data_IF_272197090295
#
_entry.id   IF_272197090295
#
_cell.length_a   1.000
_cell.length_b   1.000
_cell.length_c   1.000
_cell.angle_alpha   90.00
_cell.angle_beta   90.00
_cell.angle_gamma   90.00
#
_symmetry.space_group_name_H-M   'P 1'
#
loop_
_entity.id
_entity.type
_entity.pdbx_description
1 polymer ?
#
# COMPACT_ATOMS: atom_id res chain seq x y z
N UNK A 1 27.84 -0.63 31.72
CA UNK A 1 27.06 0.61 31.20
C UNK A 1 25.68 0.18 32.12
N UNK A 2 25.35 1.69 31.75
CA UNK A 2 24.51 2.31 32.75
C UNK A 2 23.06 2.92 31.88
N UNK A 3 21.76 2.63 32.60
CA UNK A 3 20.58 2.60 32.13
C UNK A 3 20.38 4.41 31.97
N UNK A 4 20.10 5.00 30.63
CA UNK A 4 20.52 5.45 29.76
C UNK A 4 18.55 6.13 29.55
N UNK A 5 18.55 7.89 30.00
CA UNK A 5 17.09 8.09 29.83
C UNK A 5 16.75 8.66 28.24
N UNK A 6 15.91 8.56 27.61
CA UNK A 6 15.50 8.95 26.16
C UNK A 6 14.93 10.17 26.30
N UNK A 7 15.11 11.16 25.87
CA UNK A 7 14.38 11.94 25.56
C UNK A 7 13.44 12.23 24.42
N UNK A 8 12.46 13.03 24.26
CA UNK A 8 11.88 12.71 22.85
C UNK A 8 12.36 13.22 21.48
N UNK A 9 13.62 14.19 21.89
CA UNK A 9 14.45 14.51 20.55
C UNK A 9 15.30 13.10 20.24
N UNK A 10 15.81 12.19 21.41
CA UNK A 10 16.70 10.96 21.16
C UNK A 10 15.98 9.72 20.62
N UNK A 11 14.71 10.00 20.34
CA UNK A 11 14.18 8.42 19.78
C UNK A 11 14.79 8.10 18.67
N UNK A 12 15.04 8.86 17.74
CA UNK A 12 15.90 8.66 16.28
C UNK A 12 17.06 7.60 16.78
N UNK A 13 17.90 8.12 17.73
CA UNK A 13 18.96 7.44 18.49
C UNK A 13 18.48 5.72 19.15
N UNK A 14 17.60 6.53 19.73
CA UNK A 14 17.12 4.68 20.09
C UNK A 14 16.75 3.97 19.24
N UNK A 15 16.15 4.46 18.20
CA UNK A 15 15.46 3.47 17.25
C UNK A 15 17.00 2.69 16.35
N UNK A 16 18.25 3.78 15.88
CA UNK A 16 19.31 3.13 15.07
C UNK A 16 20.17 2.23 16.43
N UNK A 17 19.98 2.42 17.79
CA UNK A 17 20.48 1.62 18.87
C UNK A 17 19.78 0.31 18.34
N UNK A 18 18.26 0.15 18.36
CA UNK A 18 17.86 -1.07 18.72
C UNK A 18 17.67 -1.74 17.04
N UNK A 19 18.44 -1.09 16.03
CA UNK A 19 18.93 -2.00 14.59
C UNK A 19 20.06 -2.63 14.63
N UNK A 20 21.08 -2.07 15.43
CA UNK A 20 22.29 -2.77 15.78
C UNK A 20 22.41 -3.77 17.10
N UNK A 21 21.83 -3.93 17.70
CA UNK A 21 21.81 -5.00 18.92
C UNK A 21 20.10 -5.03 19.70
N UNK A 22 19.76 -6.09 20.02
CA UNK A 22 18.39 -5.75 21.01
C UNK A 22 18.85 -5.06 22.63
N UNK A 23 18.06 -4.69 22.38
CA UNK A 23 17.81 -3.35 23.82
C UNK A 23 16.97 -3.47 24.78
N UNK A 24 16.87 -3.22 26.07
CA UNK A 24 15.85 -3.25 26.67
C UNK A 24 14.94 -2.09 26.99
N UNK A 25 14.05 -2.14 27.55
CA UNK A 25 13.08 -0.21 27.48
C UNK A 25 12.89 -0.73 29.06
N UNK A 26 12.57 0.40 29.65
CA UNK A 26 11.48 0.57 30.67
C UNK A 26 10.73 1.61 30.78
N UNK A 27 9.86 1.79 30.68
CA UNK A 27 8.58 2.84 30.57
C UNK A 27 7.93 3.27 32.13
N UNK A 28 7.56 4.57 31.89
CA UNK A 28 6.36 5.16 32.99
C UNK A 28 6.14 6.63 32.89
N UNK A 29 4.92 6.78 33.84
CA UNK A 29 5.11 8.41 34.02
C UNK A 29 5.81 9.29 35.40
N UNK A 30 6.33 9.77 35.59
CA UNK A 30 6.87 10.50 37.02
C UNK A 30 5.48 11.52 37.16
N UNK A 31 5.43 11.81 38.90
CA UNK A 31 4.71 12.51 39.35
C UNK A 31 3.78 13.72 38.62
N UNK A 32 4.38 14.23 37.74
CA UNK A 32 3.76 15.53 36.33
C UNK A 32 3.45 15.04 35.58
N UNK A 33 3.09 13.75 35.51
CA UNK A 33 2.37 12.97 34.59
C UNK A 33 3.49 12.78 33.28
N UNK A 34 5.01 13.08 33.38
CA UNK A 34 5.73 13.37 32.11
C UNK A 34 6.55 12.17 31.93
N UNK A 35 6.51 11.54 30.61
CA UNK A 35 7.22 10.25 30.00
C UNK A 35 8.18 10.09 30.07
N UNK A 36 8.94 8.95 30.82
CA UNK A 36 9.88 8.18 31.45
C UNK A 36 10.83 7.02 30.60
N UNK A 37 11.25 7.55 29.65
CA UNK A 37 11.95 6.10 28.67
C UNK A 37 12.88 5.94 29.45
N UNK A 38 13.58 5.05 29.39
CA UNK A 38 15.10 4.27 29.83
C UNK A 38 15.51 3.06 29.04
N UNK A 39 16.21 3.16 28.28
CA UNK A 39 17.05 2.09 27.93
C UNK A 39 18.23 1.08 28.09
N UNK A 40 18.54 0.48 27.78
CA UNK A 40 19.93 -0.72 28.13
C UNK A 40 20.14 -1.59 27.27
N UNK A 41 21.09 -2.00 27.07
CA UNK A 41 21.99 -3.31 26.57
C UNK A 41 21.95 -4.57 27.28
N UNK A 42 21.54 -5.11 26.61
CA UNK A 42 21.51 -6.67 27.01
C UNK A 42 21.84 -7.11 28.44
N UNK A 43 20.87 -6.33 29.59
CA UNK A 43 20.37 -6.71 30.94
C UNK A 43 19.32 -7.23 30.69
N UNK A 44 18.50 -7.90 32.01
CA UNK A 44 17.46 -8.37 31.85
C UNK A 44 16.37 -7.55 32.08
N UNK A 45 14.96 -7.00 31.65
CA UNK A 45 14.36 -6.01 31.45
C UNK A 45 14.09 -4.96 32.57
N UNK A 46 13.49 -6.03 33.42
CA UNK A 46 13.48 -5.75 34.78
C UNK A 46 14.70 -4.84 35.97
N UNK A 47 15.62 -5.16 35.19
CA UNK A 47 16.38 -4.28 36.19
C UNK A 47 16.37 -2.69 35.97
N UNK A 48 15.48 -2.55 35.20
CA UNK A 48 15.25 -0.66 34.27
C UNK A 48 14.66 -0.26 35.71
N UNK A 49 13.55 -0.93 36.45
CA UNK A 49 12.65 -0.32 37.47
C UNK A 49 13.34 0.70 38.51
N UNK A 50 15.07 -0.20 38.81
CA UNK A 50 15.38 1.07 39.83
C UNK A 50 15.75 2.47 39.57
N UNK A 51 16.48 2.23 37.97
CA UNK A 51 16.81 3.16 37.36
C UNK A 51 15.78 4.05 37.02
N UNK A 52 14.40 4.15 36.54
CA UNK A 52 13.23 4.48 36.41
C UNK A 52 12.85 5.20 37.91
N UNK A 53 12.91 4.03 38.92
CA UNK A 53 12.44 5.32 40.50
C UNK A 53 13.61 6.17 40.97
N UNK A 54 14.62 6.22 40.55
CA UNK A 54 15.67 6.99 41.16
C UNK A 54 15.08 8.34 40.28
N UNK A 55 15.03 8.23 38.45
CA UNK A 55 14.44 9.27 37.97
C UNK A 55 12.85 9.79 38.03
N UNK A 56 12.59 9.40 39.30
CA UNK A 56 11.20 10.07 39.69
C UNK A 56 10.27 9.18 39.08
N UNK A 57 10.22 8.08 38.55
CA UNK A 57 8.64 7.07 37.47
C UNK A 57 8.08 6.42 38.58
N UNK A 58 7.21 6.33 38.40
CA UNK A 58 6.16 5.95 39.26
C UNK A 58 5.27 4.79 39.02
N UNK A 59 4.91 3.65 39.73
CA UNK A 59 3.65 2.57 39.10
C UNK A 59 2.81 3.49 38.38
N UNK A 60 1.60 2.95 37.24
CA UNK A 60 2.15 1.59 36.71
C UNK A 60 3.06 1.71 35.90
N UNK A 61 4.47 0.85 35.81
CA UNK A 61 5.25 0.74 35.15
C UNK A 61 5.39 -0.39 34.27
N UNK A 62 5.82 -0.10 32.99
CA UNK A 62 6.05 -1.45 32.15
C UNK A 62 8.43 -1.41 31.78
N UNK A 63 8.04 -2.81 31.49
CA UNK A 63 9.48 -2.93 30.98
C UNK A 63 9.57 -4.07 29.62
N UNK A 64 10.45 -4.40 29.08
CA UNK A 64 10.96 -5.14 27.58
C UNK A 64 11.48 -5.28 27.17
N UNK A 65 11.79 -6.11 26.22
CA UNK A 65 13.03 -5.62 25.05
C UNK A 65 12.24 -5.09 23.63
N UNK A 66 13.48 -4.34 23.07
CA UNK A 66 13.08 -3.84 21.82
C UNK A 66 13.78 -4.16 20.68
N UNK A 67 13.60 -4.55 19.42
CA UNK A 67 15.00 -4.69 18.31
C UNK A 67 14.29 -4.15 17.13
N UNK A 68 14.93 -3.19 16.24
CA UNK A 68 14.59 -2.62 14.81
C UNK A 68 15.03 -3.72 13.79
N UNK A 69 13.83 -4.09 13.24
CA UNK A 69 14.50 -5.25 11.56
C UNK A 69 13.50 -4.01 10.88
N UNK A 70 14.44 -4.05 9.56
CA UNK A 70 14.00 -3.24 8.50
C UNK A 70 13.29 -1.91 8.68
N UNK A 71 11.72 -1.87 8.89
CA UNK A 71 11.20 -0.25 9.03
C UNK A 71 10.28 -0.84 10.03
N UNK A 72 10.71 -1.75 10.92
CA UNK A 72 9.67 -1.68 12.04
C UNK A 72 10.89 -1.96 13.28
N UNK A 73 10.17 -1.46 14.63
CA UNK A 73 10.49 -1.48 16.03
C UNK A 73 9.66 -2.32 16.81
N UNK A 74 10.09 -3.51 17.14
CA UNK A 74 9.51 -4.75 17.58
C UNK A 74 9.93 -4.43 19.09
N UNK A 75 8.62 -4.61 20.04
CA UNK A 75 8.84 -4.12 21.58
C UNK A 75 8.01 -5.22 22.40
N UNK A 76 8.81 -6.05 22.50
CA UNK A 76 8.17 -6.89 23.37
C UNK A 76 7.90 -6.63 25.05
N UNK A 77 6.60 -6.34 25.15
CA UNK A 77 6.17 -5.93 26.69
C UNK A 77 5.97 -7.57 27.66
N UNK A 78 7.28 -7.48 28.83
CA UNK A 78 7.38 -8.45 29.83
C UNK A 78 6.50 -8.16 30.57
N UNK A 79 5.90 -7.15 31.13
CA UNK A 79 4.49 -6.42 32.09
C UNK A 79 4.03 -5.89 31.67
N UNK A 80 2.79 -6.01 30.89
CA UNK A 80 1.37 -5.39 30.20
C UNK A 80 1.01 -4.68 31.26
N UNK A 81 0.88 -3.65 30.66
CA UNK A 81 -0.06 -2.56 31.29
C UNK A 81 -0.48 -1.85 30.38
N UNK A 82 -1.94 -1.66 29.62
CA UNK A 82 -2.74 -1.04 28.76
C UNK A 82 -2.77 0.38 28.63
N UNK A 83 -2.83 0.88 29.64
CA UNK A 83 -2.78 2.30 30.23
C UNK A 83 -1.34 2.81 29.67
N UNK A 84 -0.06 2.18 29.98
CA UNK A 84 1.17 2.55 30.01
C UNK A 84 1.59 2.22 28.49
N UNK A 85 1.19 1.03 28.05
CA UNK A 85 1.01 0.84 26.91
C UNK A 85 0.37 2.36 25.96
N UNK A 86 -0.38 2.49 26.03
CA UNK A 86 -1.18 3.54 25.84
C UNK A 86 -0.63 4.79 25.88
N UNK A 87 0.46 5.34 27.03
CA UNK A 87 1.02 6.54 26.91
C UNK A 87 2.57 6.52 26.51
N UNK A 88 3.38 4.94 26.49
CA UNK A 88 4.28 4.92 25.46
C UNK A 88 4.11 5.26 24.24
N UNK A 89 2.64 4.53 23.18
CA UNK A 89 2.32 4.88 22.24
C UNK A 89 2.08 6.69 21.64
N UNK A 90 2.09 7.01 22.64
CA UNK A 90 1.53 8.22 22.79
C UNK A 90 3.05 9.59 22.72
N UNK A 91 3.73 9.12 23.56
CA UNK A 91 5.17 9.62 23.27
C UNK A 91 5.56 9.14 22.13
N UNK A 92 6.03 8.03 21.83
CA UNK A 92 6.32 7.76 20.05
C UNK A 92 5.79 8.48 19.26
N UNK A 93 4.42 9.12 19.32
CA UNK A 93 3.68 9.29 18.19
C UNK A 93 4.31 11.29 18.37
N UNK A 94 4.28 11.67 19.55
CA UNK A 94 4.89 12.90 19.52
C UNK A 94 6.14 13.15 18.90
N UNK A 95 6.99 12.12 19.12
CA UNK A 95 8.79 11.87 19.06
C UNK A 95 8.48 11.44 17.39
N UNK A 96 7.87 10.90 16.45
CA UNK A 96 7.69 10.53 15.11
C UNK A 96 8.91 9.63 14.77
N UNK A 97 8.81 8.41 15.46
CA UNK A 97 10.02 7.76 15.71
C UNK A 97 10.72 6.82 13.74
N UNK A 98 9.82 7.46 13.07
CA UNK A 98 10.04 7.27 11.55
C UNK A 98 10.09 5.46 11.07
N UNK A 99 9.79 4.91 11.86
CA UNK A 99 9.62 3.29 11.89
C UNK A 99 8.41 3.07 12.80
N UNK A 100 7.52 1.95 12.13
CA UNK A 100 6.51 1.43 12.54
C UNK A 100 6.40 0.78 14.08
N UNK A 101 6.40 0.74 14.99
CA UNK A 101 6.31 0.34 16.29
C UNK A 101 4.91 -0.51 16.94
N UNK A 102 5.81 -2.19 16.99
CA UNK A 102 4.05 -3.20 17.44
C UNK A 102 5.31 -3.14 18.37
N UNK A 103 3.62 -3.60 19.61
CA UNK A 103 3.86 -3.77 21.25
C UNK A 103 3.61 -5.29 20.88
N UNK A 104 4.29 -6.30 21.41
CA UNK A 104 4.14 -7.52 21.65
C UNK A 104 3.86 -7.97 23.06
N UNK A 105 2.86 -8.78 23.27
CA UNK A 105 3.25 -9.62 24.90
C UNK A 105 4.06 -10.84 24.72
N UNK A 106 4.43 -11.56 25.74
CA UNK A 106 5.81 -12.71 26.18
C UNK A 106 5.25 -13.86 24.97
N UNK A 107 3.78 -14.02 24.80
CA UNK A 107 3.21 -14.92 24.14
C UNK A 107 3.29 -14.41 22.78
N UNK A 108 4.09 -13.26 22.24
CA UNK A 108 3.75 -13.41 20.55
C UNK A 108 2.50 -12.43 20.29
N UNK A 109 1.65 -12.25 21.10
CA UNK A 109 0.41 -11.48 20.77
C UNK A 109 0.59 -9.92 20.67
N UNK A 110 -0.18 -9.11 19.01
CA UNK A 110 0.22 -8.02 19.16
C UNK A 110 -0.86 -7.16 20.03
N UNK A 111 -0.01 -6.32 21.12
CA UNK A 111 -0.92 -5.50 22.09
C UNK A 111 -1.12 -4.18 21.35
N UNK A 112 -0.46 -3.31 20.66
CA UNK A 112 -1.07 -2.53 20.57
C UNK A 112 0.21 -2.10 18.78
N UNK A 113 -0.18 -1.23 17.52
CA UNK A 113 0.76 -0.76 16.62
C UNK A 113 1.04 0.90 17.01
N UNK A 114 1.93 1.33 16.64
CA UNK A 114 2.14 2.66 15.96
C UNK A 114 2.58 2.79 14.65
N UNK A 115 1.97 2.99 13.46
CA UNK A 115 2.40 3.46 11.99
C UNK A 115 3.33 4.63 12.54
N UNK A 116 4.22 4.95 11.99
CA UNK A 116 5.38 6.21 11.76
C UNK A 116 4.08 7.30 11.14
N UNK A 117 3.66 8.53 11.31
CA UNK A 117 2.99 9.38 11.03
C UNK A 117 4.27 9.80 9.43
N UNK A 118 4.43 9.23 8.67
CA UNK A 118 5.01 9.66 7.38
C UNK A 118 4.07 10.96 7.24
N UNK A 119 4.79 12.23 6.61
CA UNK A 119 4.05 13.31 5.88
C UNK A 119 2.93 13.07 4.80
N UNK A 120 2.02 12.10 5.25
CA UNK A 120 1.02 12.21 4.47
C UNK A 120 -0.60 12.45 5.47
N UNK A 121 -0.89 13.95 5.39
CA UNK A 121 -2.32 14.35 5.51
C UNK A 121 -3.10 13.06 6.37
N UNK A 122 -3.24 13.27 7.90
CA UNK A 122 -4.75 13.91 8.03
C UNK A 122 -5.58 14.24 7.53
N UNK A 123 -6.28 13.73 5.58
CA UNK A 123 -7.17 13.94 5.75
C UNK A 123 -8.35 13.38 6.11
N UNK A 124 -8.65 14.19 7.20
CA UNK A 124 -10.06 13.93 7.71
C UNK A 124 -11.09 13.71 6.99
N UNK A 125 -12.15 12.92 7.32
CA UNK A 125 -13.40 12.63 6.14
C UNK A 125 -13.72 13.59 5.64
N UNK A 126 -13.69 15.32 5.94
CA UNK A 126 -13.97 16.11 4.98
C UNK A 126 -13.27 16.50 3.56
N UNK A 127 -11.70 16.62 3.45
CA UNK A 127 -10.94 16.66 2.82
C UNK A 127 -11.40 16.30 1.08
N UNK A 128 -12.51 15.40 1.09
CA UNK A 128 -12.71 14.82 -0.25
C UNK A 128 -13.86 15.57 -0.98
N UNK A 129 -14.64 16.14 -0.03
CA UNK A 129 -15.57 17.36 -0.43
C UNK A 129 -15.10 17.95 -1.54
N UNK A 130 -13.78 18.66 -1.48
CA UNK A 130 -13.27 19.90 -1.74
C UNK A 130 -12.13 19.21 -2.82
N UNK A 131 -12.11 17.92 -3.69
CA UNK A 131 -11.46 17.67 -4.69
C UNK A 131 -12.06 17.83 -6.23
N UNK A 132 -11.70 19.44 -6.12
CA UNK A 132 -11.32 20.35 -7.26
C UNK A 132 -10.56 19.59 -8.27
N UNK A 133 -10.29 19.27 -10.03
CA UNK A 133 -9.60 18.28 -10.17
C UNK A 133 -8.35 20.10 -10.35
N UNK A 134 -7.18 19.83 -10.50
CA UNK A 134 -6.32 21.01 -10.12
C UNK A 134 -6.60 21.70 -11.69
N UNK A 135 -6.85 23.07 -11.43
CA UNK A 135 -6.77 23.89 -12.59
C UNK A 135 -6.27 23.88 -13.71
N UNK A 136 -6.39 23.11 -14.88
CA UNK A 136 -5.40 22.93 -16.12
C UNK A 136 -5.52 21.08 -16.57
N UNK A 137 -6.01 20.32 -15.25
CA UNK A 137 -6.00 18.84 -15.17
C UNK A 137 -7.27 18.66 -16.96
N UNK A 138 -6.10 17.84 -18.04
CA UNK A 138 -6.76 17.30 -18.54
C UNK A 138 -8.13 16.31 -18.50
N UNK A 139 -8.86 16.11 -19.51
CA UNK A 139 -9.93 14.52 -19.50
C UNK A 139 -9.71 13.31 -18.61
N UNK A 140 -8.05 13.05 -18.73
CA UNK A 140 -7.93 11.55 -17.91
C UNK A 140 -7.91 11.79 -16.33
N UNK A 141 -7.81 13.25 -15.67
CA UNK A 141 -7.32 13.33 -14.39
C UNK A 141 -9.17 13.36 -13.87
N UNK A 142 -10.03 14.30 -14.83
CA UNK A 142 -11.48 14.63 -14.16
C UNK A 142 -12.05 13.23 -14.45
N UNK A 143 -11.44 12.15 -15.09
CA UNK A 143 -12.21 10.71 -15.30
C UNK A 143 -12.09 10.16 -14.22
N UNK A 144 -10.99 10.19 -13.67
CA UNK A 144 -10.44 9.30 -12.29
C UNK A 144 -10.83 10.06 -10.59
N UNK A 145 -11.04 11.13 -11.06
CA UNK A 145 -12.07 12.23 -9.76
C UNK A 145 -13.32 11.71 -10.29
N UNK A 146 -14.30 11.13 -11.04
CA UNK A 146 -14.88 10.49 -11.14
C UNK A 146 -15.28 9.60 -10.71
N UNK A 147 -14.56 8.50 -10.96
CA UNK A 147 -14.34 7.56 -10.61
C UNK A 147 -14.40 6.96 -8.99
N UNK A 148 -13.34 7.53 -8.41
CA UNK A 148 -12.94 8.20 -7.01
C UNK A 148 -14.22 8.56 -6.33
N UNK A 149 -14.78 9.48 -6.81
CA UNK A 149 -15.95 10.36 -6.19
C UNK A 149 -17.37 9.15 -5.88
N UNK A 150 -17.24 8.24 -7.11
CA UNK A 150 -18.71 6.67 -7.23
C UNK A 150 -17.87 5.92 -5.70
N UNK A 151 -17.10 5.97 -5.89
CA UNK A 151 -16.64 4.81 -4.46
C UNK A 151 -16.95 4.95 -3.60
N UNK A 152 -16.49 6.68 -3.14
CA UNK A 152 -16.23 6.64 -1.63
C UNK A 152 -17.74 6.57 -0.83
N UNK A 153 -19.02 6.83 -1.06
CA UNK A 153 -20.20 6.51 -0.86
C UNK A 153 -20.51 5.12 -0.24
N UNK A 154 -20.03 4.14 -0.99
CA UNK A 154 -19.97 2.42 -0.53
C UNK A 154 -18.37 2.22 0.42
N UNK A 155 -17.50 3.24 0.51
CA UNK A 155 -16.71 2.69 1.38
C UNK A 155 -16.94 2.60 2.98
N UNK A 156 -17.55 3.63 3.25
CA UNK A 156 -18.51 3.82 4.76
C UNK A 156 -19.57 2.08 5.01
N UNK A 157 -20.02 1.11 3.94
CA UNK A 157 -20.41 -0.02 4.10
C UNK A 157 -19.69 -1.14 4.70
N UNK A 158 -17.98 -0.87 4.29
CA UNK A 158 -16.64 -2.17 5.01
C UNK A 158 -16.89 -1.98 6.27
N UNK A 159 -16.67 -3.14 6.71
CA UNK A 159 -15.93 -3.62 8.37
C UNK A 159 -14.84 -2.91 9.05
N UNK A 160 -15.17 -1.99 10.12
CA UNK A 160 -13.75 -1.08 10.41
C UNK A 160 -12.56 -1.47 9.97
N UNK A 161 -11.66 -2.59 9.73
CA UNK A 161 -10.78 -2.60 9.77
C UNK A 161 -10.44 -2.50 8.00
N UNK A 162 -11.06 -3.00 7.68
CA UNK A 162 -11.10 -2.88 5.49
C UNK A 162 -11.71 -1.27 5.66
N UNK A 163 -13.13 -0.65 6.13
CA UNK A 163 -13.02 0.69 6.27
C UNK A 163 -11.88 1.88 6.38
N UNK A 164 -11.13 1.47 7.01
CA UNK A 164 -9.91 2.11 7.52
C UNK A 164 -8.63 2.40 6.42
N UNK A 165 -8.79 0.87 5.70
CA UNK A 165 -7.78 0.91 4.67
C UNK A 165 -8.23 1.39 3.17
N UNK A 166 -9.63 1.09 2.84
CA UNK A 166 -10.18 1.62 2.10
C UNK A 166 -9.96 3.49 1.73
N UNK A 167 -10.39 3.56 3.05
CA UNK A 167 -10.23 5.61 3.23
C UNK A 167 -8.60 5.83 3.04
N UNK A 168 -7.77 5.35 3.67
CA UNK A 168 -6.16 5.40 3.27
C UNK A 168 -5.97 5.72 1.76
N UNK A 169 -6.65 4.31 0.94
CA UNK A 169 -6.46 3.90 -0.59
C UNK A 169 -6.86 5.06 -1.33
N UNK A 170 -8.05 5.92 -0.46
CA UNK A 170 -8.76 7.22 -1.46
C UNK A 170 -8.05 8.06 -1.31
N UNK A 171 -7.37 8.19 -0.30
CA UNK A 171 -6.88 9.35 0.22
C UNK A 171 -5.33 9.85 -0.62
N UNK A 172 -4.56 8.66 -0.41
CA UNK A 172 -3.46 7.91 -1.76
C UNK A 172 -3.96 8.11 -3.30
N UNK A 173 -4.71 8.27 -3.31
CA UNK A 173 -5.26 8.08 -4.87
C UNK A 173 -5.36 9.36 -4.93
N UNK A 174 -6.38 10.20 -4.08
CA UNK A 174 -6.17 11.70 -4.48
C UNK A 174 -4.91 12.50 -4.32
N UNK A 175 -3.62 11.93 -3.77
CA UNK A 175 -2.62 12.75 -3.51
C UNK A 175 -1.84 12.37 -5.27
N UNK A 176 -1.90 10.83 -5.66
CA UNK A 176 -1.14 10.94 -7.04
C UNK A 176 -2.34 11.36 -7.96
N UNK A 177 -3.10 11.95 -7.49
CA UNK A 177 -4.13 12.65 -8.75
C UNK A 177 -3.90 14.17 -9.04
N UNK A 178 -3.42 14.77 -8.09
CA UNK A 178 -2.89 15.98 -7.72
C UNK A 178 -1.28 16.65 -7.96
N UNK A 179 -0.57 15.10 -7.66
CA UNK A 179 1.05 14.82 -8.32
C UNK A 179 0.87 14.59 -9.45
N UNK A 180 -0.14 14.94 -10.39
CA UNK A 180 -0.21 14.22 -11.71
C UNK A 180 0.33 12.77 -12.49
N UNK A 181 -0.02 11.90 -11.22
CA UNK A 181 0.74 9.96 -11.11
C UNK A 181 -0.92 9.49 -11.55
N UNK A 182 -0.80 9.50 -12.87
CA UNK A 182 -2.11 9.51 -13.30
C UNK A 182 -2.14 7.77 -13.24
N UNK A 183 -1.06 7.06 -14.12
CA UNK A 183 -1.14 5.35 -14.00
C UNK A 183 -1.17 5.09 -12.61
N UNK A 184 -0.81 5.41 -11.88
CA UNK A 184 -0.62 4.81 -10.17
C UNK A 184 -1.67 5.11 -9.88
N UNK A 185 -2.50 6.57 -9.87
CA UNK A 185 -4.25 6.68 -9.36
C UNK A 185 -4.57 5.86 -10.45
N UNK A 186 -4.45 5.52 -11.13
CA UNK A 186 -5.65 4.49 -12.00
C UNK A 186 -5.47 3.10 -11.51
N UNK A 187 -4.25 2.29 -11.66
CA UNK A 187 -4.17 1.43 -11.15
C UNK A 187 -5.03 1.50 -9.75
N UNK A 188 -4.75 1.73 -8.41
CA UNK A 188 -5.23 2.02 -7.59
C UNK A 188 -6.78 2.24 -7.11
N UNK A 189 -7.01 2.57 -7.98
CA UNK A 189 -8.61 3.00 -8.33
C UNK A 189 -9.29 1.98 -8.90
N UNK A 190 -8.98 0.92 -9.61
CA UNK A 190 -8.82 -0.21 -9.92
C UNK A 190 -8.79 -1.30 -9.48
N UNK A 191 -8.00 -1.05 -8.23
CA UNK A 191 -7.82 -2.43 -7.08
C UNK A 191 -8.59 -1.82 -5.96
N UNK A 192 -9.09 -0.30 -5.85
CA UNK A 192 -10.08 0.12 -4.80
C UNK A 192 -11.59 -0.43 -5.53
N UNK A 193 -12.05 -0.36 -6.59
CA UNK A 193 -13.42 -0.91 -7.47
C UNK A 193 -13.27 -2.18 -7.47
N UNK A 194 -12.00 -3.12 -6.84
CA UNK A 194 -12.83 -4.69 -6.96
C UNK A 194 -12.75 -4.57 -5.41
N UNK A 195 -12.26 -4.15 -4.57
CA UNK A 195 -11.92 -4.78 -2.81
C UNK A 195 -13.66 -3.99 -2.97
N UNK A 196 -14.57 -3.18 -3.46
CA UNK A 196 -15.95 -2.60 -3.38
C UNK A 196 -16.62 -3.98 -3.76
N UNK A 197 -16.50 -4.48 -4.87
CA UNK A 197 -17.29 -5.39 -5.36
C UNK A 197 -16.81 -6.73 -4.28
N UNK A 198 -16.21 -7.00 -3.64
CA UNK A 198 -16.23 -7.90 -2.54
C UNK A 198 -16.90 -7.51 -1.40
N UNK A 199 -17.40 -6.35 -0.90
CA UNK A 199 -17.76 -6.03 0.33
C UNK A 199 -19.40 -5.99 -0.38
N UNK A 200 -20.04 -5.90 -1.30
CA UNK A 200 -21.79 -5.88 -1.63
C UNK A 200 -21.76 -6.89 -2.34
N UNK A 201 -22.05 -8.15 -1.25
CA UNK A 201 -22.50 -9.57 -1.61
C UNK A 201 -23.86 -9.24 -1.47
N UNK A 202 -24.97 -9.25 -2.82
CA UNK A 202 -26.19 -9.84 -2.79
C UNK A 202 -25.65 -10.51 -4.55
N UNK A 203 -25.82 -11.87 -4.51
CA UNK A 203 -25.78 -13.00 -5.30
C UNK A 203 -26.33 -12.58 -6.72
N UNK A 204 -26.97 -11.79 -6.77
CA UNK A 204 -27.57 -10.94 -8.14
C UNK A 204 -26.06 -9.85 -8.74
N UNK A 205 -25.32 -9.77 -8.40
CA UNK A 205 -24.51 -8.45 -8.70
C UNK A 205 -22.77 -9.25 -9.09
N UNK A 206 -22.46 -10.88 -8.48
CA UNK A 206 -21.44 -11.43 -9.09
C UNK A 206 -21.74 -11.58 -10.67
N UNK A 207 -22.75 -12.11 -11.10
CA UNK A 207 -23.05 -12.34 -12.53
C UNK A 207 -22.61 -10.91 -13.57
N UNK A 208 -22.96 -10.21 -13.29
CA UNK A 208 -23.11 -8.82 -13.38
C UNK A 208 -21.59 -8.58 -13.68
N UNK A 209 -21.11 -8.88 -12.37
CA UNK A 209 -19.26 -8.48 -12.13
C UNK A 209 -18.50 -9.19 -12.78
N UNK A 210 -18.56 -10.68 -13.01
CA UNK A 210 -18.37 -11.51 -13.61
C UNK A 210 -18.24 -11.08 -15.28
N UNK A 211 -19.20 -10.92 -15.33
CA UNK A 211 -19.54 -10.22 -17.12
C UNK A 211 -18.74 -9.13 -17.47
N UNK A 212 -19.34 -8.25 -16.37
CA UNK A 212 -17.75 -6.90 -16.53
C UNK A 212 -16.83 -6.72 -16.72
N UNK A 213 -15.94 -7.90 -15.59
CA UNK A 213 -14.76 -8.22 -15.49
C UNK A 213 -14.18 -8.68 -16.85
N UNK A 214 -15.16 -9.94 -16.96
CA UNK A 214 -14.57 -10.69 -18.28
C UNK A 214 -15.06 -9.59 -19.62
N UNK A 215 -15.78 -8.93 -19.74
CA UNK A 215 -15.67 -7.64 -21.12
C UNK A 215 -14.38 -6.52 -20.83
N UNK A 216 -13.72 -6.36 -19.60
CA UNK A 216 -12.56 -5.46 -19.66
C UNK A 216 -11.26 -6.78 -19.73
N UNK A 217 -11.55 -7.91 -18.99
CA UNK A 217 -10.10 -8.53 -19.81
C UNK A 217 -10.07 -8.93 -21.44
N UNK A 218 -11.33 -8.81 -21.93
CA UNK A 218 -11.54 -9.38 -23.84
C UNK A 218 -11.10 -7.81 -24.25
N UNK A 219 -11.43 -6.69 -23.59
CA UNK A 219 -11.32 -5.62 -23.77
C UNK A 219 -9.25 -5.33 -23.70
N UNK A 220 -8.72 -5.53 -22.76
CA UNK A 220 -7.13 -5.78 -22.71
C UNK A 220 -6.71 -6.61 -23.66
N UNK A 221 -7.19 -7.68 -23.57
CA UNK A 221 -6.87 -8.78 -24.70
C UNK A 221 -7.14 -8.46 -25.96
N UNK A 222 -8.06 -8.36 -26.69
CA UNK A 222 -8.47 -7.06 -27.44
C UNK A 222 -7.43 -6.08 -27.79
N UNK A 223 -7.35 -5.18 -27.00
CA UNK A 223 -5.78 -4.19 -27.29
C UNK A 223 -4.55 -4.30 -27.58
N UNK A 224 -4.50 -5.73 -26.68
CA UNK A 224 -3.12 -6.14 -26.81
C UNK A 224 -2.62 -6.95 -28.16
N UNK A 225 -4.02 -7.64 -28.68
CA UNK A 225 -4.09 -8.01 -29.59
C UNK A 225 -3.79 -7.49 -31.18
N UNK A 226 -4.58 -5.77 -30.99
CA UNK A 226 -4.14 -5.09 -31.70
C UNK A 226 -2.91 -4.02 -31.80
N UNK A 227 -2.68 -4.29 -30.72
CA UNK A 227 -1.21 -3.64 -30.96
C UNK A 227 -0.29 -4.84 -31.41
N UNK A 228 -0.21 -6.13 -31.39
CA UNK A 228 0.35 -6.79 -31.54
C UNK A 228 0.48 -6.95 -32.76
N UNK A 229 -1.21 -6.87 -33.91
CA UNK A 229 -1.06 -7.11 -35.34
C UNK A 229 -1.12 -5.66 -35.92
N UNK A 230 -0.12 -4.39 -35.23
CA UNK A 230 0.19 -3.35 -35.84
C UNK A 230 1.69 -3.65 -36.33
N UNK A 231 1.96 -4.20 -34.72
CA UNK A 231 3.75 -4.52 -34.43
C UNK A 231 4.10 -5.34 -35.95
N UNK A 232 3.14 -6.21 -36.16
CA UNK A 232 3.36 -7.10 -37.29
C UNK A 232 3.35 -6.71 -38.74
N UNK A 233 2.17 -5.88 -38.53
CA UNK A 233 2.03 -4.77 -40.13
C UNK A 233 3.45 -4.35 -40.59
N UNK A 234 3.71 -3.25 -39.83
CA UNK A 234 4.71 -2.29 -39.76
C UNK A 234 5.89 -3.81 -40.19
N UNK A 235 6.59 -4.92 -39.40
CA UNK A 235 7.21 -5.74 -39.90
C UNK A 235 6.99 -6.53 -41.57
N UNK A 236 5.63 -7.25 -41.76
CA UNK A 236 5.70 -6.72 -42.85
C UNK A 236 5.76 -6.06 -44.01
N UNK A 237 5.71 -4.79 -43.23
CA UNK A 237 6.00 -3.77 -44.20
C UNK A 237 7.57 -3.61 -45.16
N UNK A 238 8.26 -4.00 -43.96
CA UNK A 238 9.61 -3.93 -44.16
C UNK A 238 10.04 -4.83 -44.97
N UNK A 239 9.46 -6.30 -45.15
CA UNK A 239 9.59 -7.08 -46.01
C UNK A 239 9.40 -7.11 -47.54
N UNK A 240 11.03 -7.38 -48.25
CA UNK A 240 11.21 -7.32 -49.40
C UNK A 240 10.27 -8.81 -50.37
N UNK A 241 9.71 -8.24 -51.71
CA UNK A 241 9.54 -9.70 -52.36
C UNK A 241 8.02 -10.04 -52.61
N UNK A 242 7.61 -11.37 -53.21
CA UNK A 242 6.22 -11.63 -53.36
C UNK A 242 5.77 -12.68 -52.20
N UNK A 243 6.32 -12.24 -51.08
CA UNK A 243 5.72 -13.02 -50.07
C UNK A 243 5.30 -12.08 -48.88
N UNK A 244 5.44 -10.52 -48.86
CA UNK A 244 4.81 -9.36 -48.89
C UNK A 244 3.58 -9.53 -48.52
N UNK A 245 2.83 -9.91 -49.92
CA UNK A 245 2.18 -9.91 -50.25
C UNK A 245 0.97 -10.85 -50.01
N UNK A 246 1.63 -12.17 -49.25
CA UNK A 246 0.70 -13.01 -48.52
C UNK A 246 0.62 -13.07 -47.05
N UNK A 247 1.87 -12.69 -46.99
CA UNK A 247 1.59 -11.78 -44.99
C UNK A 247 0.98 -11.18 -44.90
N UNK A 248 0.64 -9.38 -46.06
CA UNK A 248 -0.49 -8.79 -45.85
C UNK A 248 -1.84 -8.96 -45.95
N UNK A 249 -2.05 -10.14 -46.61
CA UNK A 249 -3.48 -10.52 -46.28
C UNK A 249 -3.71 -11.27 -45.31
N UNK A 250 -2.47 -12.09 -44.89
CA UNK A 250 -2.74 -12.77 -43.29
C UNK A 250 -2.98 -11.82 -42.09
N UNK A 251 -2.19 -10.86 -42.03
CA UNK A 251 -2.22 -9.65 -41.17
C UNK A 251 -4.07 -9.13 -41.23
N UNK A 252 -4.24 -9.13 -42.95
CA UNK A 252 -5.54 -8.26 -42.96
C UNK A 252 -6.63 -9.34 -42.01
N UNK A 253 -6.74 -10.78 -42.27
CA UNK A 253 -7.10 -11.81 -41.53
C UNK A 253 -7.27 -11.94 -40.50
N UNK A 254 -6.20 -11.43 -40.13
CA UNK A 254 -6.10 -11.31 -38.29
C UNK A 254 -6.84 -10.00 -37.38
N UNK A 255 -6.24 -9.03 -38.37
CA UNK A 255 -7.34 -7.68 -37.76
C UNK A 255 -9.32 -8.08 -38.26
N UNK A 256 -9.29 -9.02 -39.20
CA UNK A 256 -10.74 -9.23 -39.11
C UNK A 256 -11.33 -10.05 -38.48
N UNK A 257 -10.25 -11.62 -37.87
CA UNK A 257 -10.58 -11.73 -36.71
C UNK A 257 -10.86 -11.18 -35.24
N UNK A 258 -9.90 -10.11 -35.01
CA UNK A 258 -9.80 -8.93 -34.09
C UNK A 258 -11.24 -8.41 -34.23
N UNK A 259 -11.58 -8.10 -34.85
CA UNK A 259 -12.87 -7.26 -35.45
C UNK A 259 -14.60 -8.01 -35.05
N UNK A 260 -13.98 -9.35 -35.24
CA UNK A 260 -15.08 -10.37 -35.21
C UNK A 260 -15.22 -11.17 -33.40
N UNK A 261 -14.29 -10.44 -32.92
CA UNK A 261 -14.06 -10.80 -31.62
C UNK A 261 -14.05 -12.34 -31.12
N UNK A 262 -12.80 -12.98 -32.49
CA UNK A 262 -12.18 -13.91 -32.10
C UNK A 262 -11.13 -14.22 -31.92
N UNK A 263 -10.87 -14.06 -30.45
CA UNK A 263 -9.27 -13.60 -30.05
C UNK A 263 -8.14 -14.81 -30.19
N UNK A 264 -8.63 -16.05 -29.82
CA UNK A 264 -8.43 -17.53 -30.48
C UNK A 264 -7.97 -17.83 -31.74
N UNK A 265 -8.43 -17.01 -32.68
CA UNK A 265 -8.42 -17.43 -34.15
C UNK A 265 -7.15 -16.27 -34.29
N UNK A 266 -7.52 -15.26 -34.10
CA UNK A 266 -6.79 -14.01 -34.11
C UNK A 266 -5.03 -14.29 -33.49
N UNK A 267 -5.18 -14.84 -32.41
CA UNK A 267 -3.82 -15.35 -31.70
C UNK A 267 -2.94 -16.32 -32.84
N UNK A 268 -3.32 -17.47 -33.32
CA UNK A 268 -2.95 -18.25 -34.32
C UNK A 268 -2.66 -17.90 -35.22
N UNK A 269 -3.21 -16.84 -35.74
CA UNK A 269 -3.36 -16.39 -37.12
C UNK A 269 -1.88 -15.45 -36.74
N UNK A 270 -1.66 -14.13 -36.12
CA UNK A 270 -0.73 -13.89 -35.75
C UNK A 270 0.41 -14.72 -35.24
N UNK A 271 0.30 -15.77 -34.19
CA UNK A 271 1.47 -16.62 -34.31
C UNK A 271 2.31 -17.41 -35.75
N UNK A 272 1.19 -17.61 -37.37
CA UNK A 272 1.73 -17.94 -37.77
C UNK A 272 2.13 -16.93 -38.99
N UNK A 273 1.87 -15.39 -39.05
CA UNK A 273 2.91 -14.94 -39.48
C UNK A 273 4.30 -14.37 -38.81
N UNK A 274 4.42 -14.34 -37.18
CA UNK A 274 5.72 -14.38 -36.94
C UNK A 274 6.56 -15.39 -37.00
N UNK A 275 6.20 -16.66 -37.73
CA UNK A 275 6.84 -17.94 -37.76
C UNK A 275 7.43 -17.43 -39.27
N UNK A 276 6.41 -17.31 -40.18
CA UNK A 276 6.42 -16.28 -41.84
C UNK A 276 7.64 -15.76 -41.80
N UNK A 277 7.67 -15.15 -40.85
CA UNK A 277 8.59 -13.18 -41.12
C UNK A 277 9.85 -14.32 -40.25
N UNK A 278 9.78 -14.51 -39.47
CA UNK A 278 10.93 -15.70 -38.73
C UNK A 278 11.87 -16.52 -39.83
N UNK A 279 11.38 -16.90 -40.96
CA UNK A 279 11.52 -17.61 -41.61
C UNK A 279 12.20 -16.99 -43.08
N UNK A 280 11.77 -15.60 -43.19
CA UNK A 280 12.27 -15.03 -44.36
C UNK A 280 13.17 -14.18 -43.98
N UNK A 281 13.61 -13.44 -42.56
CA UNK A 281 14.62 -13.32 -42.20
C UNK A 281 16.09 -13.83 -42.07
#
# INVERSE_FOLDING_TARGET
>A
MVATRVPGEDVKSMVRQGARKRMCFGFCQDKSNDPLLMIEPGKKPEALRAPLKKAGGGPPMIWGTYVVRSDQMEMIVEKVSAKVITQLKKFFRKNRPKVNVLFYDKGGNLLDSLKPETSDAVITEDKVADVAPPNGSGKPAQELVKRLKKIRPRIALAPGPLEMKLKRAVAKTVKMINDDKLQEAETLITVLEMAMVKIGKSVENEQRTLARAQRSRDRMSLGAGVKRAQALRANVARTPGSSRNKLDRAVHKAARLLKSRDLNGASKMMDRIEKALTSIS
#
